data_IF_652843775651
#
_entry.id   IF_652843775651
#
_cell.length_a   1.000
_cell.length_b   1.000
_cell.length_c   1.000
_cell.angle_alpha   90.00
_cell.angle_beta   90.00
_cell.angle_gamma   90.00
#
_symmetry.space_group_name_H-M   'P 1'
#
loop_
_entity.id
_entity.type
_entity.pdbx_description
1 polymer ?
#
# COMPACT_ATOMS: atom_id res chain seq x y z
N UNK A 1 7.47 -30.35 6.50
CA UNK A 1 7.14 -28.85 6.04
C UNK A 1 5.46 -28.36 6.01
N UNK A 2 5.59 -27.64 7.02
CA UNK A 2 3.71 -26.97 6.98
C UNK A 2 3.58 -26.91 5.11
N UNK A 3 2.82 -26.98 4.50
CA UNK A 3 2.15 -26.35 3.55
C UNK A 3 1.95 -24.89 3.49
N UNK A 4 2.16 -24.03 2.45
CA UNK A 4 2.20 -22.55 2.53
C UNK A 4 0.51 -22.07 2.82
N UNK A 5 -0.10 -21.09 3.20
CA UNK A 5 -1.10 -20.91 3.82
C UNK A 5 -1.85 -20.61 2.23
N UNK A 6 -3.32 -20.85 1.75
CA UNK A 6 -3.68 -20.56 0.32
C UNK A 6 -4.24 -19.54 0.85
N UNK A 7 -4.00 -18.41 -0.14
CA UNK A 7 -4.69 -16.90 -0.09
C UNK A 7 -4.02 -16.15 0.86
N UNK A 8 -2.57 -16.20 1.16
CA UNK A 8 -1.91 -14.77 1.52
C UNK A 8 -1.71 -14.18 0.44
N UNK A 9 -1.68 -14.40 -0.93
CA UNK A 9 -0.45 -13.42 -1.76
C UNK A 9 -1.77 -12.66 -2.40
N UNK A 10 -1.14 -11.19 -3.02
CA UNK A 10 -2.17 -10.31 -3.35
C UNK A 10 -2.87 -11.03 -4.83
N UNK A 11 -4.20 -11.06 -5.62
CA UNK A 11 -4.00 -11.08 -6.61
C UNK A 11 -4.20 -10.42 -8.03
N UNK A 12 -3.35 -9.41 -7.17
CA UNK A 12 -3.01 -8.43 -8.15
C UNK A 12 -1.81 -7.61 -7.47
N UNK A 13 -0.72 -7.49 -8.78
CA UNK A 13 0.60 -6.24 -8.23
C UNK A 13 0.49 -5.68 -8.84
N UNK A 14 0.32 -4.03 -8.28
CA UNK A 14 0.75 -2.54 -9.29
C UNK A 14 1.82 -2.59 -9.49
N UNK A 15 2.19 -2.32 -10.92
CA UNK A 15 3.29 -1.89 -11.57
C UNK A 15 4.23 -0.29 -11.20
N UNK A 16 4.18 -0.29 -9.71
CA UNK A 16 4.95 0.65 -8.73
C UNK A 16 6.32 0.54 -8.79
N UNK A 17 7.13 1.85 -9.25
CA UNK A 17 9.08 1.60 -9.25
C UNK A 17 8.96 1.21 -7.89
N UNK A 18 9.67 -0.34 -8.20
CA UNK A 18 10.03 -1.43 -6.97
C UNK A 18 11.80 -0.80 -6.51
N UNK A 19 11.90 -0.09 -7.60
CA UNK A 19 13.40 0.22 -7.65
C UNK A 19 13.60 1.59 -6.63
N UNK A 20 12.72 2.20 -5.55
CA UNK A 20 12.84 3.33 -4.54
C UNK A 20 13.36 2.29 -3.76
N UNK A 21 14.31 3.57 -2.88
CA UNK A 21 14.83 2.94 -1.43
C UNK A 21 13.51 3.16 -0.61
N UNK A 22 12.82 4.42 -0.72
CA UNK A 22 11.61 4.65 0.30
C UNK A 22 10.09 4.63 -0.46
N UNK A 23 9.48 4.57 0.69
CA UNK A 23 7.56 4.14 0.56
C UNK A 23 7.77 5.56 -0.50
N UNK A 24 7.57 7.32 -0.21
CA UNK A 24 6.98 7.78 -0.23
C UNK A 24 7.16 8.42 -1.77
N UNK A 25 8.37 8.23 -2.69
CA UNK A 25 8.56 7.84 -4.16
C UNK A 25 7.22 6.79 -4.45
N UNK A 26 7.09 6.00 -4.00
CA UNK A 26 5.86 4.77 -4.63
C UNK A 26 4.64 5.04 -4.61
N UNK A 27 4.10 6.24 -3.30
CA UNK A 27 3.08 6.71 -2.56
C UNK A 27 2.22 7.78 -3.84
N UNK A 28 3.73 8.82 -4.02
CA UNK A 28 3.41 9.84 -5.48
C UNK A 28 3.45 8.97 -6.40
N UNK A 29 4.02 7.92 -7.05
CA UNK A 29 3.51 7.15 -8.37
C UNK A 29 2.51 6.40 -8.45
N UNK A 30 1.40 5.73 -7.10
CA UNK A 30 0.61 5.40 -6.90
C UNK A 30 -0.59 6.15 -7.23
N UNK A 31 -0.19 7.50 -6.26
CA UNK A 31 -0.95 8.81 -7.11
C UNK A 31 -1.27 8.81 -8.28
N UNK A 32 -0.44 9.75 -8.74
CA UNK A 32 -0.35 10.35 -9.93
C UNK A 32 -0.80 8.70 -11.51
N UNK A 33 -0.75 7.54 -11.15
CA UNK A 33 -0.75 6.61 -12.04
C UNK A 33 -1.94 6.37 -12.12
N UNK A 34 -2.78 6.18 -10.94
CA UNK A 34 -4.03 5.47 -10.75
C UNK A 34 -4.91 5.85 -9.54
N UNK A 35 -4.39 6.97 -8.95
CA UNK A 35 -5.41 7.80 -7.53
C UNK A 35 -6.34 8.44 -8.36
N UNK A 36 -5.53 9.63 -9.16
CA UNK A 36 -5.63 10.68 -10.00
C UNK A 36 -6.37 10.66 -11.35
N UNK A 37 -6.27 9.50 -12.15
CA UNK A 37 -6.80 9.18 -13.46
C UNK A 37 -8.41 8.28 -12.87
N UNK A 38 -7.94 8.41 -12.09
CA UNK A 38 -9.62 7.11 -12.03
C UNK A 38 -10.59 8.43 -11.04
N UNK A 39 -9.74 9.90 -10.74
CA UNK A 39 -10.77 10.55 -10.35
C UNK A 39 -10.58 11.00 -9.04
N UNK A 40 -9.80 10.74 -8.10
CA UNK A 40 -9.49 10.86 -6.72
C UNK A 40 -8.33 12.08 -6.87
N UNK A 41 -8.39 12.64 -5.46
CA UNK A 41 -7.54 13.52 -5.33
C UNK A 41 -7.05 12.66 -3.56
N UNK A 42 -5.44 12.89 -3.49
CA UNK A 42 -5.17 12.27 -2.52
C UNK A 42 -5.46 13.91 -1.49
N UNK A 43 -5.95 13.51 -0.04
CA UNK A 43 -5.57 14.71 1.27
C UNK A 43 -4.90 14.15 2.13
N UNK A 44 -4.19 13.32 2.22
CA UNK A 44 -3.50 12.69 3.27
C UNK A 44 -3.15 11.26 3.54
N UNK A 45 -2.04 10.61 3.40
CA UNK A 45 -1.43 9.56 3.76
C UNK A 45 -0.98 9.61 4.87
N UNK A 46 -0.84 8.06 5.66
CA UNK A 46 0.08 7.87 6.87
C UNK A 46 0.56 6.27 6.89
N UNK A 47 1.80 6.09 6.94
CA UNK A 47 2.61 4.96 7.18
C UNK A 47 1.72 4.71 8.33
N UNK A 48 1.43 3.26 8.87
CA UNK A 48 0.63 2.69 9.73
C UNK A 48 1.91 1.33 10.90
N UNK A 49 1.91 1.91 11.66
CA UNK A 49 2.63 1.15 12.20
C UNK A 49 1.70 -0.53 12.51
N UNK A 50 2.32 -1.64 11.97
CA UNK A 50 2.02 -3.03 12.03
C UNK A 50 2.11 -3.76 13.10
N UNK A 51 0.97 -4.02 14.21
CA UNK A 51 0.85 -4.65 15.27
C UNK A 51 0.36 -6.17 15.41
N UNK A 52 0.83 -7.13 14.59
CA UNK A 52 0.37 -8.28 15.04
C UNK A 52 1.59 -9.06 15.90
N UNK A 53 1.54 -9.62 17.22
CA UNK A 53 2.17 -11.11 17.63
C UNK A 53 2.95 -11.71 16.81
N UNK A 54 4.01 -11.58 16.80
CA UNK A 54 5.29 -12.11 15.99
C UNK A 54 4.80 -13.89 16.00
N UNK A 55 5.48 -14.83 15.71
CA UNK A 55 5.24 -16.23 16.11
C UNK A 55 6.36 -16.47 16.92
N UNK A 56 7.18 -17.94 17.48
CA UNK A 56 8.30 -18.47 18.31
C UNK A 56 9.39 -18.09 17.42
N UNK A 57 9.38 -17.75 16.03
CA UNK A 57 10.53 -17.88 15.34
C UNK A 57 10.97 -16.29 14.91
N UNK A 58 9.78 -15.34 14.88
CA UNK A 58 10.28 -14.32 14.56
C UNK A 58 9.44 -13.42 15.20
N UNK A 59 9.50 -12.85 16.22
CA UNK A 59 8.77 -11.68 17.11
C UNK A 59 7.75 -10.45 16.40
N UNK A 60 8.64 -9.88 15.53
CA UNK A 60 8.25 -8.54 14.63
C UNK A 60 8.46 -9.03 12.74
N UNK A 61 7.37 -8.85 12.56
CA UNK A 61 7.34 -8.82 10.79
C UNK A 61 6.71 -7.23 10.65
N UNK A 62 7.51 -7.13 9.35
CA UNK A 62 7.59 -5.55 8.84
C UNK A 62 6.92 -5.79 8.21
N UNK A 63 5.45 -5.87 7.84
CA UNK A 63 4.29 -4.75 7.10
C UNK A 63 4.06 -3.91 6.87
N UNK A 64 4.86 -2.77 5.83
CA UNK A 64 4.83 -1.88 6.10
C UNK A 64 3.53 -1.34 4.75
N UNK A 65 2.47 -0.79 5.93
CA UNK A 65 1.19 -0.97 5.45
C UNK A 65 0.67 0.67 5.64
N UNK A 66 -0.01 1.14 4.38
CA UNK A 66 -0.37 2.92 3.71
C UNK A 66 -1.67 2.97 4.05
N UNK A 67 -2.05 3.56 5.03
CA UNK A 67 -3.50 4.17 4.43
C UNK A 67 -3.58 5.71 3.69
N UNK A 68 -4.21 5.71 2.58
CA UNK A 68 -4.76 6.60 2.02
C UNK A 68 -6.40 7.52 2.72
N UNK A 69 -6.67 8.44 2.52
CA UNK A 69 -7.27 9.34 2.94
C UNK A 69 -7.81 10.14 1.62
N UNK A 70 -8.96 9.56 0.56
CA UNK A 70 -9.02 10.71 -0.51
C UNK A 70 -10.46 10.59 -0.89
N UNK A 71 -10.64 12.18 -1.62
CA UNK A 71 -11.69 12.59 -2.01
C UNK A 71 -12.08 12.52 -3.50
N UNK A 72 -13.01 12.20 -4.12
CA UNK A 72 -13.23 12.06 -4.95
C UNK A 72 -13.48 13.38 -5.72
N UNK A 73 -12.63 13.74 -6.89
CA UNK A 73 -12.20 15.06 -7.56
C UNK A 73 -13.87 15.10 -8.26
N UNK A 74 -14.18 16.19 -7.58
CA UNK A 74 -15.72 17.17 -8.24
C UNK A 74 -15.48 17.35 -9.21
N UNK A 75 -15.58 17.19 -11.04
CA UNK A 75 -15.41 17.52 -11.77
C UNK A 75 -16.52 18.56 -12.38
N UNK A 76 -16.44 19.40 -11.75
CA UNK A 76 -17.62 20.56 -12.15
C UNK A 76 -17.55 20.40 -13.63
N UNK A 77 -18.19 20.37 -14.86
CA UNK A 77 -18.48 20.34 -15.99
C UNK A 77 -18.81 22.37 -16.10
#
# INVERSE_FOLDING_TARGET
FPFPAIGHTPSEYLPINSSAESIEPQIQELVSRLLEPLGFTLVTWSKVPYLCEGDFQQTFYWLTDVLFVVQLTNQES
#
